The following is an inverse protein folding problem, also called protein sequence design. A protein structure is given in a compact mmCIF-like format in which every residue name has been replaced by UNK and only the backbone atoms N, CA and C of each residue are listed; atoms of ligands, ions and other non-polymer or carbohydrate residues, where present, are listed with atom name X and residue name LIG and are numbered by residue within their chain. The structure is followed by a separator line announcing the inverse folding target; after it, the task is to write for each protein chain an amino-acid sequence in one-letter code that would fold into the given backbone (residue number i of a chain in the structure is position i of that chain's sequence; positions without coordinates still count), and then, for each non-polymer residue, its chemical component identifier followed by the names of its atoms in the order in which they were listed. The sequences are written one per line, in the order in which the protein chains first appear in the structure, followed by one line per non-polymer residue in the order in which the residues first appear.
data_IF_878777755269
#
_entry.id   IF_878777755269
#
_cell.length_a   1.000
_cell.length_b   1.000
_cell.length_c   1.000
_cell.angle_alpha   90.00
_cell.angle_beta   90.00
_cell.angle_gamma   90.00
#
_symmetry.space_group_name_H-M   'P 1'
#
loop_
_entity.id
_entity.type
_entity.pdbx_description
1 polymer ?
#
# COMPACT_ATOMS: atom_id res chain seq x y z
N UNK A 1 -16.51 -6.36 -21.16
CA UNK A 1 -15.35 -7.14 -20.99
C UNK A 1 -14.21 -6.54 -19.18
N UNK A 2 -14.33 -8.31 -19.35
CA UNK A 2 -14.17 -8.49 -17.63
C UNK A 2 -12.76 -8.07 -17.02
N UNK A 3 -13.10 -7.07 -16.35
CA UNK A 3 -11.37 -6.09 -15.67
C UNK A 3 -10.88 -7.08 -15.18
N UNK A 4 -11.61 -8.16 -14.35
CA UNK A 4 -10.81 -9.43 -13.50
C UNK A 4 -9.91 -10.31 -14.39
N UNK A 5 -10.56 -10.46 -15.42
CA UNK A 5 -9.87 -11.38 -16.55
C UNK A 5 -8.72 -10.16 -17.06
N UNK A 6 -8.78 -9.06 -17.45
CA UNK A 6 -7.45 -8.77 -17.29
C UNK A 6 -6.82 -8.33 -16.24
N UNK A 7 -6.58 -8.13 -15.30
CA UNK A 7 -6.35 -8.67 -14.40
C UNK A 7 -5.48 -9.82 -14.01
N UNK A 8 -6.45 -10.97 -14.01
CA UNK A 8 -5.35 -12.43 -14.07
C UNK A 8 -4.52 -12.52 -15.21
N UNK A 9 -5.13 -12.17 -16.40
CA UNK A 9 -3.87 -12.34 -17.62
C UNK A 9 -2.38 -10.98 -16.92
N UNK A 10 -3.10 -10.09 -16.71
CA UNK A 10 -1.96 -8.85 -16.28
C UNK A 10 -0.75 -9.04 -15.21
N UNK A 11 -1.50 -10.16 -14.38
CA UNK A 11 -0.69 -10.31 -12.91
C UNK A 11 0.22 -11.12 -13.19
N UNK A 12 0.10 -12.28 -14.09
CA UNK A 12 1.16 -13.60 -14.63
C UNK A 12 1.94 -13.15 -15.23
N UNK A 13 2.35 -11.73 -15.62
CA UNK A 13 2.99 -11.02 -16.92
C UNK A 13 4.31 -10.70 -15.45
N UNK A 14 4.19 -10.13 -14.69
CA UNK A 14 4.88 -9.38 -13.61
C UNK A 14 6.07 -9.69 -13.49
N UNK A 15 7.03 -9.72 -13.76
CA UNK A 15 8.56 -10.03 -12.48
C UNK A 15 8.27 -9.85 -11.09
N UNK A 16 8.01 -11.01 -10.16
CA UNK A 16 8.32 -10.65 -8.50
C UNK A 16 9.16 -9.79 -8.36
N UNK A 17 10.06 -9.26 -8.77
CA UNK A 17 10.96 -8.69 -8.16
C UNK A 17 10.13 -7.58 -8.38
N UNK A 18 10.26 -6.81 -9.81
CA UNK A 18 9.29 -5.46 -10.26
C UNK A 18 8.22 -5.58 -9.43
N UNK A 19 7.46 -6.02 -8.88
CA UNK A 19 6.06 -6.40 -8.01
C UNK A 19 6.58 -5.50 -6.52
N UNK A 20 7.87 -6.62 -6.16
CA UNK A 20 8.19 -6.21 -4.48
C UNK A 20 8.63 -4.49 -4.39
N UNK A 21 9.83 -4.71 -5.76
CA UNK A 21 9.84 -2.60 -5.58
C UNK A 21 8.66 -1.77 -6.04
N UNK A 22 7.60 -2.34 -7.34
CA UNK A 22 6.64 -1.18 -6.71
C UNK A 22 5.65 -1.02 -5.19
N UNK A 23 5.58 -2.28 -4.47
CA UNK A 23 5.04 -2.32 -3.12
C UNK A 23 6.27 -1.78 -2.75
N UNK A 24 7.25 -1.95 -2.34
CA UNK A 24 8.24 -1.11 -1.36
C UNK A 24 8.34 0.25 -1.57
N UNK A 25 8.36 0.95 -2.93
CA UNK A 25 8.19 2.20 -3.17
C UNK A 25 7.05 3.19 -3.00
N UNK A 26 5.80 2.23 -3.10
CA UNK A 26 4.60 2.48 -2.51
C UNK A 26 4.79 2.86 -1.02
N UNK A 27 5.06 1.84 -0.33
CA UNK A 27 4.84 2.23 1.28
C UNK A 27 6.00 3.30 1.28
N UNK A 28 7.09 3.19 0.94
CA UNK A 28 7.98 4.60 0.78
C UNK A 28 7.68 5.72 0.72
N UNK A 29 6.91 5.99 -0.34
CA UNK A 29 6.14 7.48 -0.96
C UNK A 29 5.31 7.67 0.42
N UNK A 30 4.09 6.92 0.73
CA UNK A 30 2.93 6.95 1.73
C UNK A 30 3.62 6.98 2.95
N UNK A 31 4.93 6.62 3.52
CA UNK A 31 5.28 7.22 4.86
C UNK A 31 5.54 8.11 4.59
N UNK A 32 6.59 8.74 3.51
CA UNK A 32 7.52 10.29 3.46
C UNK A 32 6.64 10.78 3.29
N UNK A 33 5.13 10.67 3.14
CA UNK A 33 4.27 12.17 2.93
C UNK A 33 3.50 12.51 4.25
N UNK A 34 3.68 11.31 4.99
CA UNK A 34 3.47 11.35 6.38
C UNK A 34 3.74 11.83 6.89
N UNK A 35 5.46 11.41 6.86
CA UNK A 35 6.03 12.26 7.82
C UNK A 35 6.36 13.89 7.17
N UNK A 36 6.25 14.27 6.42
CA UNK A 36 6.14 15.81 5.53
C UNK A 36 4.62 16.20 6.54
N UNK A 37 3.85 15.65 6.66
CA UNK A 37 2.56 16.04 7.09
C UNK A 37 2.31 16.41 8.84
N UNK A 38 3.69 15.88 9.38
CA UNK A 38 3.82 15.27 10.75
C UNK A 38 3.11 16.47 11.52
N UNK A 39 3.80 17.84 11.11
CA UNK A 39 3.42 19.40 12.38
C UNK A 39 1.62 19.17 11.83
N UNK A 40 1.09 19.33 10.94
CA UNK A 40 -0.23 19.69 10.98
C UNK A 40 -1.39 18.04 11.27
N UNK A 41 -0.98 17.46 11.04
CA UNK A 41 -1.68 16.37 11.06
C UNK A 41 -1.37 15.22 12.48
N UNK A 42 -0.96 15.78 13.20
CA UNK A 42 -0.41 14.94 14.72
C UNK A 42 -1.53 15.30 15.75
N UNK A 43 -2.82 16.30 15.21
CA UNK A 43 -3.99 16.47 15.85
C UNK A 43 -4.64 15.44 15.44
N UNK A 44 -4.90 14.86 13.93
CA UNK A 44 -5.69 14.49 13.61
C UNK A 44 -5.15 12.31 13.55
N UNK A 45 -3.95 12.45 14.37
CA UNK A 45 -2.87 11.01 14.00
C UNK A 45 -3.91 9.72 14.70
N UNK A 46 -4.50 10.64 16.07
CA UNK A 46 -5.20 9.26 16.53
C UNK A 46 -6.84 8.68 15.74
N UNK A 47 -7.41 9.94 15.09
CA UNK A 47 -8.47 9.73 14.08
C UNK A 47 -7.60 8.64 12.90
N UNK A 48 -6.64 9.30 12.24
CA UNK A 48 -6.02 7.96 11.34
C UNK A 48 -5.20 6.38 12.15
N UNK A 49 -5.11 6.61 13.02
CA UNK A 49 -4.49 5.44 14.08
C UNK A 49 -5.72 4.34 13.72
N UNK A 50 -6.92 5.48 14.69
CA UNK A 50 -7.82 4.16 15.02
C UNK A 50 -8.99 3.99 13.46
N UNK A 51 -8.89 4.88 12.57
CA UNK A 51 -9.34 4.50 11.29
C UNK A 51 -8.37 2.98 10.46
N UNK A 52 -7.50 3.53 10.55
CA UNK A 52 -6.39 2.12 10.15
C UNK A 52 -6.44 0.77 10.79
N UNK A 53 -6.47 1.08 12.26
CA UNK A 53 -6.99 -0.11 13.05
C UNK A 53 -8.31 -1.30 12.70
N UNK A 54 -9.04 -0.48 12.68
CA UNK A 54 -10.66 -0.74 12.22
C UNK A 54 -10.82 -1.46 11.32
N UNK A 55 -9.81 -0.79 10.01
CA UNK A 55 -9.84 -1.27 8.48
C UNK A 55 -9.14 -2.72 8.78
N UNK A 56 -8.28 -3.10 9.16
CA UNK A 56 -6.99 -3.55 9.26
C UNK A 56 -7.86 -5.22 10.03
N UNK A 57 -8.65 -4.64 11.24
CA UNK A 57 -9.13 -5.66 12.06
C UNK A 57 -10.29 -6.21 11.26
N UNK A 58 -11.18 -5.39 10.34
CA UNK A 58 -12.49 -6.03 9.89
C UNK A 58 -11.67 -6.96 8.81
N UNK A 59 -10.63 -6.65 7.94
CA UNK A 59 -9.70 -7.19 6.83
C UNK A 59 -9.51 -8.49 7.49
N UNK A 60 -9.27 -8.46 8.40
CA UNK A 60 -8.21 -9.79 9.26
C UNK A 60 -9.35 -10.71 9.53
N UNK A 61 -10.72 -9.71 10.43
CA UNK A 61 -11.57 -10.42 10.69
C UNK A 61 -12.13 -11.31 9.40
N UNK A 62 -12.33 -10.37 8.29
CA UNK A 62 -13.28 -11.36 7.30
C UNK A 62 -12.17 -12.16 6.68
N UNK A 63 -10.91 -12.40 6.55
CA UNK A 63 -10.09 -13.35 6.18
C UNK A 63 -9.97 -14.52 6.77
N UNK A 64 -9.92 -14.10 8.09
CA UNK A 64 -9.81 -15.33 8.73
C UNK A 64 -11.41 -16.50 8.84
N UNK A 65 -12.15 -15.82 8.56
CA UNK A 65 -13.75 -16.21 8.72
C UNK A 65 -13.71 -17.19 7.31
N UNK A 66 -13.33 -16.79 6.38
CA UNK A 66 -13.15 -17.21 4.84
C UNK A 66 -12.18 -18.47 4.59
N UNK A 67 -10.99 -18.20 5.31
CA UNK A 67 -9.68 -18.87 5.64
C UNK A 67 -10.23 -20.49 6.48
N UNK A 68 -11.47 -20.01 7.31
CA UNK A 68 -11.94 -21.05 8.32
C UNK A 68 -13.02 -21.71 7.54
N UNK A 69 -13.65 -21.21 6.88
CA UNK A 69 -14.44 -22.12 5.85
C UNK A 69 -13.74 -22.32 4.46
N UNK A 70 -13.01 -22.02 4.32
CA UNK A 70 -12.36 -22.72 3.03
C UNK A 70 -12.99 -21.84 2.09
N UNK A 71 -13.34 -21.11 1.88
CA UNK A 71 -13.74 -19.75 0.69
C UNK A 71 -12.53 -18.98 0.75
N UNK A 72 -12.60 -18.30 -0.72
CA UNK A 72 -11.88 -16.96 -1.14
C UNK A 72 -12.06 -16.32 -0.61
N UNK A 73 -11.14 -15.14 -0.06
CA UNK A 73 -11.75 -13.76 0.22
C UNK A 73 -11.88 -13.05 -1.04
N UNK A 74 -12.78 -12.00 -0.87
CA UNK A 74 -13.52 -11.61 -1.93
C UNK A 74 -12.82 -10.28 -1.73
N UNK A 75 -11.96 -9.66 -3.28
CA UNK A 75 -11.26 -8.76 -3.95
C UNK A 75 -11.69 -7.32 -2.93
N UNK A 76 -13.15 -7.23 -2.88
CA UNK A 76 -13.28 -5.72 -2.02
C UNK A 76 -12.50 -5.93 -0.52
N UNK A 77 -12.39 -6.94 -0.26
CA UNK A 77 -12.30 -6.92 1.16
C UNK A 77 -10.76 -6.18 1.22
N UNK A 78 -9.86 -7.48 0.43
CA UNK A 78 -8.28 -7.22 -0.16
C UNK A 78 -8.51 -5.44 -0.71
N UNK A 79 -9.07 -4.74 -0.89
CA UNK A 79 -8.84 -3.23 -1.18
C UNK A 79 -9.13 -2.17 0.04
N UNK A 80 -10.12 -3.14 1.26
CA UNK A 80 -10.53 -2.22 2.60
C UNK A 80 -8.67 -2.23 3.20
N UNK A 81 -8.40 -3.55 3.17
CA UNK A 81 -7.19 -4.41 3.90
C UNK A 81 -5.85 -3.28 3.81
N UNK A 82 -5.83 -3.00 2.18
CA UNK A 82 -4.61 -2.25 1.65
C UNK A 82 -4.58 -1.07 2.28
N UNK A 83 -6.18 -0.36 1.93
CA UNK A 83 -6.28 1.02 2.61
C UNK A 83 -5.78 1.47 3.90
N UNK A 84 -6.50 0.22 4.91
CA UNK A 84 -5.91 -0.14 6.16
C UNK A 84 -4.40 0.29 6.45
N UNK A 85 -3.86 -0.92 5.71
CA UNK A 85 -2.29 -0.88 5.85
C UNK A 85 -1.83 0.40 5.78
N UNK A 86 -1.89 1.14 4.24
CA UNK A 86 -1.53 2.46 3.55
C UNK A 86 -1.91 3.13 4.69
N UNK A 87 -2.96 4.06 5.26
CA UNK A 87 -3.17 4.91 6.86
C UNK A 87 -2.46 4.15 7.76
N UNK A 88 -2.26 3.16 8.11
CA UNK A 88 -1.08 2.58 8.82
C UNK A 88 0.34 3.33 8.83
N UNK A 89 0.68 3.03 7.33
CA UNK A 89 2.26 2.90 7.02
C UNK A 89 2.37 5.03 6.99
N UNK A 90 1.03 5.52 6.79
CA UNK A 90 0.61 7.08 6.71
C UNK A 90 0.77 7.31 8.08
N UNK A 91 0.07 6.76 9.43
CA UNK A 91 0.08 7.14 10.47
C UNK A 91 1.68 6.86 11.27
N UNK A 92 2.70 5.97 10.74
CA UNK A 92 3.78 5.71 11.22
C UNK A 92 4.69 6.93 10.72
N UNK A 93 4.63 7.28 9.69
CA UNK A 93 5.02 8.37 8.77
C UNK A 93 4.77 9.81 9.72
N UNK A 94 3.53 9.87 10.34
CA UNK A 94 3.28 10.99 11.03
C UNK A 94 3.92 11.05 12.39
N UNK A 95 3.98 10.24 12.92
CA UNK A 95 4.60 9.59 13.95
C UNK A 95 6.40 9.76 13.97
N UNK A 96 6.67 10.09 13.04
CA UNK A 96 8.16 10.07 13.17
C UNK A 96 8.91 11.83 12.98
N UNK A 97 8.67 12.30 13.95
CA UNK A 97 8.77 13.91 13.73
C UNK A 97 10.72 13.78 13.66
N UNK A 98 11.35 13.20 13.84
CA UNK A 98 12.55 12.62 13.93
C UNK A 98 13.27 11.92 12.32
N UNK A 99 12.81 11.84 11.60
CA UNK A 99 13.64 11.79 10.19
C UNK A 99 14.13 13.05 9.39
N UNK A 100 15.37 13.20 9.82
CA UNK A 100 15.82 14.50 9.12
C UNK A 100 15.35 14.91 7.97
N UNK A 101 15.13 13.48 7.14
CA UNK A 101 14.83 14.59 5.38
C UNK A 101 13.46 13.93 5.35
N UNK A 102 12.58 13.86 5.59
CA UNK A 102 11.05 13.47 4.52
C UNK A 102 11.28 13.89 2.88
N UNK A 103 11.69 14.62 2.67
CA UNK A 103 11.89 14.65 1.09
C UNK A 103 12.79 13.42 0.34
N UNK A 104 13.91 13.23 1.35
CA UNK A 104 14.68 12.55 0.62
C UNK A 104 14.24 10.98 0.49
N UNK A 105 13.42 10.66 1.74
CA UNK A 105 12.77 9.37 2.05
C UNK A 105 11.51 9.25 0.76
N UNK A 106 10.86 10.20 0.35
CA UNK A 106 10.04 10.12 -0.77
C UNK A 106 10.63 10.17 -2.16
N UNK A 107 12.08 10.77 -2.19
CA UNK A 107 12.82 10.96 -3.19
C UNK A 107 13.07 9.22 -3.79
N UNK A 108 13.61 8.85 -3.20
CA UNK A 108 14.12 6.55 -2.81
C UNK A 108 12.30 6.13 -2.93
N UNK A 109 11.54 6.65 -2.61
CA UNK A 109 10.01 5.89 -2.94
C UNK A 109 9.65 6.03 -4.42
N UNK A 110 10.26 7.32 -4.74
CA UNK A 110 10.01 7.62 -6.19
C UNK A 110 11.01 6.74 -7.45
N UNK A 111 12.49 6.63 -7.02
CA UNK A 111 13.49 5.97 -7.21
C UNK A 111 13.42 4.99 -7.67
N UNK A 112 12.28 4.40 -6.65
CA UNK A 112 12.35 2.16 -6.28
C UNK A 112 11.06 2.75 -7.29
N UNK A 113 9.90 3.26 -7.39
CA UNK A 113 8.64 3.29 -7.93
C UNK A 113 8.71 3.61 -9.43
N UNK A 114 9.20 4.33 -10.18
CA UNK A 114 9.87 4.83 -11.16
C UNK A 114 10.23 3.55 -12.62
N UNK A 115 11.12 2.80 -12.20
CA UNK A 115 12.19 1.69 -12.42
C UNK A 115 10.92 0.50 -12.87
N UNK A 116 10.27 0.41 -11.47
CA UNK A 116 9.37 -0.43 -11.34
C UNK A 116 7.83 -1.06 -12.06
N UNK A 117 7.30 1.02 -12.46
CA UNK A 117 6.34 1.31 -13.36
C UNK A 117 6.54 0.94 -14.97
N UNK A 118 8.05 1.08 -15.19
CA UNK A 118 8.58 1.36 -16.30
C UNK A 118 8.86 -0.21 -17.08
N UNK A 119 9.20 -0.98 -16.04
CA UNK A 119 9.08 -3.06 -15.95
C UNK A 119 8.22 -3.35 -16.77
N UNK A 120 6.41 -2.85 -15.79
CA UNK A 120 5.59 -3.13 -15.80
C UNK A 120 4.81 -2.75 -17.06
N UNK A 121 5.07 -1.69 -17.65
CA UNK A 121 4.32 -0.56 -18.44
C UNK A 121 4.89 -1.52 -20.24
N UNK A 122 6.18 -1.58 -20.15
CA UNK A 122 7.07 -2.41 -21.14
C UNK A 122 6.79 -3.42 -21.41
N UNK A 123 6.32 -4.56 -19.92
CA UNK A 123 5.39 -6.09 -20.25
C UNK A 123 4.26 -6.36 -20.44
N UNK A 124 3.59 -5.19 -20.42
CA UNK A 124 2.08 -4.74 -20.76
C UNK A 124 1.88 -4.44 -21.89
N UNK A 125 3.19 -4.46 -22.94
CA UNK A 125 3.37 -4.23 -24.35
C UNK A 125 3.48 -4.93 -25.59
N UNK A 126 3.86 -6.26 -24.65
CA UNK A 126 3.72 -7.90 -24.93
C UNK A 126 3.28 -9.01 -24.75
#
# INVERSE_FOLDING_TARGET
MNLMKQYEDTSKKISRESYRLLISGKFIAVFAIGAMLSRQLFLYAYFIMMASVLLVLAYTQISLVHWHGNQKTPYKTHVIGSLGAMLLVLFFGIQSPQMPYPIYVLLLGVLFGIPALRDILNRSKK
#
